data_IF_121790319446
#
_entry.id   IF_121790319446
#
_cell.length_a   1.000
_cell.length_b   1.000
_cell.length_c   1.000
_cell.angle_alpha   90.00
_cell.angle_beta   90.00
_cell.angle_gamma   90.00
#
_symmetry.space_group_name_H-M   'P 1'
#
loop_
_entity.id
_entity.type
_entity.pdbx_description
1 polymer ?
#
# COMPACT_ATOMS: atom_id res chain seq x y z
N UNK A 1 -7.78 -2.63 -15.30
CA UNK A 1 -8.11 -1.04 -15.08
C UNK A 1 -6.63 -0.57 -14.68
N UNK A 2 -5.86 0.39 -15.25
CA UNK A 2 -4.50 0.71 -14.24
C UNK A 2 -4.91 1.46 -13.14
N UNK A 3 -4.47 1.69 -12.32
CA UNK A 3 -4.57 2.23 -10.65
C UNK A 3 -3.23 2.85 -10.47
N UNK A 4 -3.34 4.32 -10.30
CA UNK A 4 -2.28 4.67 -9.47
C UNK A 4 -2.76 5.00 -8.06
N UNK A 5 -2.08 4.72 -7.06
CA UNK A 5 -2.25 4.67 -5.56
C UNK A 5 -1.26 5.50 -5.06
N UNK A 6 -1.36 6.58 -4.16
CA UNK A 6 -0.53 7.47 -3.28
C UNK A 6 -0.89 7.43 -2.36
N UNK A 7 0.41 7.33 -1.29
CA UNK A 7 0.52 7.21 0.34
C UNK A 7 1.13 8.13 0.65
N UNK A 8 0.49 8.81 1.60
CA UNK A 8 2.10 9.35 2.68
C UNK A 8 2.67 8.18 3.86
N UNK A 9 2.17 6.83 3.79
CA UNK A 9 2.49 5.89 4.85
C UNK A 9 2.79 4.71 3.30
N UNK A 10 4.06 4.01 4.04
CA UNK A 10 4.39 2.75 3.13
C UNK A 10 3.71 1.53 3.81
N UNK A 11 2.90 1.01 3.03
CA UNK A 11 1.40 0.20 3.85
C UNK A 11 2.15 -1.47 4.06
N UNK A 12 3.42 -1.68 4.09
CA UNK A 12 4.19 -2.94 4.01
C UNK A 12 5.66 -2.78 4.98
N UNK A 13 5.71 -3.70 5.55
CA UNK A 13 4.63 -5.05 6.20
C UNK A 13 3.73 -4.27 7.10
N UNK A 14 3.04 -4.58 7.28
CA UNK A 14 2.06 -4.13 7.85
C UNK A 14 2.07 -4.21 9.37
N UNK A 15 3.01 -4.01 9.78
CA UNK A 15 3.19 -3.83 11.51
C UNK A 15 3.25 -2.95 12.55
N UNK A 16 2.84 -1.64 11.82
CA UNK A 16 2.79 -0.75 12.50
C UNK A 16 1.08 -0.02 13.17
N UNK A 17 0.23 -0.82 12.53
CA UNK A 17 -1.43 -0.94 12.86
C UNK A 17 -2.45 -0.07 12.07
N UNK A 18 -3.70 -0.09 12.31
CA UNK A 18 -4.83 0.60 11.38
C UNK A 18 -4.82 1.18 10.26
N UNK A 19 -3.90 1.93 10.05
CA UNK A 19 -3.52 2.52 8.77
C UNK A 19 -3.05 2.06 7.60
N UNK A 20 -2.03 1.57 8.06
CA UNK A 20 -1.10 0.22 7.16
C UNK A 20 -2.15 -0.76 6.36
N UNK A 21 -2.78 -1.40 7.72
CA UNK A 21 -3.68 -2.51 7.51
C UNK A 21 -4.56 -2.45 6.57
N UNK A 22 -5.06 -1.17 6.89
CA UNK A 22 -6.17 -0.94 5.53
C UNK A 22 -6.13 -0.82 4.06
N UNK A 23 -4.67 -0.12 4.04
CA UNK A 23 -4.25 0.36 2.71
C UNK A 23 -3.79 -0.73 2.32
N UNK A 24 -3.03 -1.83 3.28
CA UNK A 24 -2.75 -3.02 2.45
C UNK A 24 -3.66 -3.97 2.40
N UNK A 25 -4.70 -4.24 2.84
CA UNK A 25 -5.90 -5.24 2.44
C UNK A 25 -6.78 -4.30 0.84
N UNK A 26 -6.65 -3.30 0.93
CA UNK A 26 -7.11 -2.67 -0.13
C UNK A 26 -6.21 -2.83 -1.04
N UNK A 27 -5.50 -2.64 -1.21
CA UNK A 27 -3.88 -3.03 -2.34
C UNK A 27 -4.01 -4.64 -2.38
N UNK A 28 -4.12 -5.55 -1.62
CA UNK A 28 -4.23 -6.48 -2.01
C UNK A 28 -5.42 -6.72 -2.93
N UNK A 29 -6.97 -6.14 -2.74
CA UNK A 29 -8.05 -6.66 -3.09
C UNK A 29 -7.71 -6.38 -4.23
N UNK A 30 -7.29 -4.90 -4.61
CA UNK A 30 -7.80 -4.21 -6.03
C UNK A 30 -6.56 -4.89 -6.89
N UNK A 31 -5.39 -5.39 -6.42
CA UNK A 31 -4.15 -6.27 -7.01
C UNK A 31 -4.94 -7.20 -7.51
N UNK A 32 -6.21 -7.95 -7.47
CA UNK A 32 -6.45 -9.11 -7.78
C UNK A 32 -7.03 -8.72 -9.52
N UNK A 33 -7.63 -7.99 -9.36
CA UNK A 33 -8.13 -7.64 -10.79
C UNK A 33 -7.73 -6.37 -11.79
N UNK A 34 -7.06 -5.70 -11.03
CA UNK A 34 -6.64 -4.28 -11.67
C UNK A 34 -4.67 -4.35 -11.27
N UNK A 35 -4.09 -3.98 -12.15
CA UNK A 35 -2.58 -3.35 -12.43
C UNK A 35 -2.45 -2.21 -11.17
N UNK A 36 -1.99 -2.63 -10.46
CA UNK A 36 -1.72 -1.18 -9.31
C UNK A 36 -0.67 -1.07 -9.10
N UNK A 37 -0.35 0.67 -9.16
CA UNK A 37 1.23 1.20 -8.83
C UNK A 37 0.94 2.30 -8.13
N UNK A 38 1.95 1.70 -6.67
CA UNK A 38 1.79 2.11 -5.83
C UNK A 38 3.00 3.08 -4.91
N UNK A 39 2.92 4.36 -5.03
CA UNK A 39 4.04 5.77 -4.80
C UNK A 39 3.33 6.14 -3.37
N UNK A 40 4.64 5.53 -2.63
CA UNK A 40 4.47 6.33 -1.26
C UNK A 40 5.98 6.84 -0.59
N UNK A 41 5.77 7.61 0.18
CA UNK A 41 6.81 7.97 0.63
C UNK A 41 7.71 6.80 1.15
N UNK A 42 8.80 6.42 1.38
CA UNK A 42 9.85 5.66 1.72
C UNK A 42 9.64 5.64 3.57
N UNK A 43 9.74 4.31 4.22
CA UNK A 43 9.49 4.00 5.23
C UNK A 43 10.88 3.94 5.73
N UNK A 44 11.17 4.27 6.95
CA UNK A 44 12.91 4.26 7.57
C UNK A 44 13.10 2.47 8.39
N UNK A 45 11.99 1.71 7.80
CA UNK A 45 11.87 0.68 8.69
C UNK A 45 11.89 -0.51 7.98
N UNK A 46 12.00 0.43 6.18
CA UNK A 46 12.42 -0.84 5.08
C UNK A 46 13.49 -0.42 4.17
N UNK A 47 14.01 -1.39 4.56
CA UNK A 47 15.17 -1.67 3.62
C UNK A 47 15.23 -1.08 2.44
#
# INVERSE_FOLDING_TARGET
MRILMISATFPYPPTLGGTQIRTFYLLKHLSQNHEVTLVTQRSPEVT
#
